data_IF_463713744727
#
_entry.id   IF_463713744727
#
_cell.length_a   1.000
_cell.length_b   1.000
_cell.length_c   1.000
_cell.angle_alpha   90.00
_cell.angle_beta   90.00
_cell.angle_gamma   90.00
#
_symmetry.space_group_name_H-M   'P 1'
#
loop_
_entity.id
_entity.type
_entity.pdbx_description
1 polymer ?
#
# COMPACT_ATOMS: atom_id res chain seq x y z
N UNK A 1 2.80 14.93 0.32
CA UNK A 1 1.41 15.96 0.94
C UNK A 1 1.63 15.72 2.94
N UNK A 2 2.27 15.05 3.26
CA UNK A 2 2.29 15.04 4.54
C UNK A 2 3.85 16.10 4.83
N UNK A 3 4.64 16.28 4.40
CA UNK A 3 5.94 17.36 4.96
C UNK A 3 5.26 18.20 4.92
N UNK A 4 4.36 19.17 4.67
CA UNK A 4 4.08 20.64 4.73
C UNK A 4 3.17 20.51 6.20
N UNK A 5 2.26 19.52 6.26
CA UNK A 5 1.94 19.46 7.44
C UNK A 5 1.94 19.11 8.94
N UNK A 6 3.24 18.15 9.06
CA UNK A 6 3.91 17.93 10.32
C UNK A 6 4.60 18.56 10.58
N UNK A 7 4.55 19.02 12.55
CA UNK A 7 5.21 20.02 13.33
C UNK A 7 7.04 19.79 12.72
N UNK A 8 7.60 20.92 12.38
CA UNK A 8 8.39 21.62 12.62
C UNK A 8 9.20 21.43 13.39
N UNK A 9 10.35 19.96 13.98
CA UNK A 9 10.71 19.49 15.17
C UNK A 9 10.31 18.94 16.33
N UNK A 10 9.61 17.58 16.05
CA UNK A 10 9.49 16.85 16.95
C UNK A 10 10.33 16.47 17.27
N UNK A 11 10.82 16.26 18.96
CA UNK A 11 12.16 16.17 19.12
C UNK A 11 11.83 14.47 19.21
N UNK A 12 12.75 13.90 18.15
CA UNK A 12 13.02 12.14 18.52
C UNK A 12 12.56 11.70 16.62
N UNK A 13 11.80 12.72 15.75
CA UNK A 13 11.39 11.98 14.91
C UNK A 13 12.54 12.67 14.04
N UNK A 14 12.67 11.79 12.90
CA UNK A 14 13.39 12.01 11.70
C UNK A 14 12.69 11.54 10.61
N UNK A 15 12.57 12.75 9.70
CA UNK A 15 11.66 12.26 8.27
C UNK A 15 12.35 12.24 7.31
N UNK A 16 12.78 11.05 6.26
CA UNK A 16 13.54 10.85 5.36
C UNK A 16 12.36 10.82 3.94
N UNK A 17 12.77 11.12 2.69
CA UNK A 17 11.90 11.46 1.66
C UNK A 17 12.39 9.74 0.81
N UNK A 18 13.29 8.41 1.21
CA UNK A 18 13.72 7.68 0.46
C UNK A 18 14.09 6.68 1.59
N UNK A 19 13.98 5.50 1.55
CA UNK A 19 14.09 4.56 2.22
C UNK A 19 15.56 4.44 2.35
N UNK A 20 16.34 4.55 1.16
CA UNK A 20 18.08 4.52 1.31
C UNK A 20 18.77 5.26 1.92
N UNK A 21 18.06 6.46 2.24
CA UNK A 21 18.60 7.63 3.46
C UNK A 21 18.35 7.16 4.46
N UNK A 22 18.07 5.81 4.66
CA UNK A 22 17.81 5.39 6.52
C UNK A 22 19.21 5.03 6.85
N UNK A 23 19.94 4.94 7.54
CA UNK A 23 21.31 4.19 8.55
C UNK A 23 20.77 2.96 9.20
N UNK A 24 20.39 2.23 8.52
CA UNK A 24 20.20 0.59 9.42
C UNK A 24 20.84 0.43 10.02
N UNK A 25 21.92 0.42 10.21
CA UNK A 25 22.89 0.18 11.08
C UNK A 25 23.21 0.95 12.20
N UNK A 26 22.69 1.92 12.56
CA UNK A 26 22.53 2.90 13.68
C UNK A 26 21.26 2.60 14.57
N UNK A 27 20.46 1.74 13.75
CA UNK A 27 19.04 1.71 14.68
C UNK A 27 19.04 0.42 15.57
N UNK A 28 18.54 0.37 17.03
CA UNK A 28 18.46 -0.10 17.98
C UNK A 28 17.11 -0.36 18.39
N UNK A 29 16.85 -1.61 19.08
CA UNK A 29 15.64 -1.98 19.24
C UNK A 29 14.61 -0.74 20.03
N UNK A 30 14.76 0.13 20.32
CA UNK A 30 14.46 1.01 20.81
C UNK A 30 13.94 2.11 19.93
N UNK A 31 14.12 2.09 18.20
CA UNK A 31 13.66 2.79 17.60
C UNK A 31 12.53 2.02 16.44
N UNK A 32 12.00 3.00 16.15
CA UNK A 32 10.70 2.37 14.92
C UNK A 32 10.69 3.17 13.96
N UNK A 33 10.53 2.51 13.08
CA UNK A 33 10.55 3.01 11.81
C UNK A 33 8.88 2.92 11.46
N UNK A 34 8.08 3.90 10.81
CA UNK A 34 7.35 3.84 10.36
C UNK A 34 7.11 4.33 9.07
N UNK A 35 6.25 3.59 8.13
CA UNK A 35 5.77 4.07 6.22
C UNK A 35 4.61 4.34 6.90
N UNK A 36 4.60 5.49 5.52
CA UNK A 36 3.06 6.17 5.46
C UNK A 36 2.68 6.01 4.41
N UNK A 37 1.34 5.59 4.04
CA UNK A 37 0.81 5.36 2.89
C UNK A 37 -0.68 6.56 3.11
N UNK A 38 -1.26 6.41 2.39
CA UNK A 38 -2.60 7.29 2.40
C UNK A 38 -3.62 5.79 1.81
N UNK A 39 -3.46 5.18 1.37
CA UNK A 39 -4.31 3.49 1.29
C UNK A 39 -3.43 2.13 0.55
N UNK A 40 -3.95 0.83 1.68
CA UNK A 40 -3.13 0.03 1.63
C UNK A 40 -4.27 -0.82 1.02
N UNK A 41 -4.46 -1.13 -0.36
CA UNK A 41 -5.78 -1.74 -1.10
C UNK A 41 -5.02 -3.25 -1.33
N UNK A 42 -4.00 -3.99 -2.28
CA UNK A 42 -4.09 -5.63 -2.71
C UNK A 42 -2.12 -5.33 -1.26
N UNK A 43 -1.79 -4.51 -0.90
CA UNK A 43 -0.75 -4.55 -0.57
C UNK A 43 0.20 -5.42 -1.20
N UNK A 44 -0.16 -4.81 -2.73
CA UNK A 44 0.87 -5.52 -3.83
C UNK A 44 2.25 -4.79 -3.94
N UNK A 45 1.77 -3.22 -4.01
CA UNK A 45 2.65 -1.99 -3.80
C UNK A 45 3.89 -2.64 -2.84
N UNK A 46 3.85 -2.09 -1.48
CA UNK A 46 4.73 -2.52 -0.03
C UNK A 46 4.90 -4.22 -0.44
N UNK A 47 4.64 -4.79 -0.64
CA UNK A 47 4.99 -6.43 -1.14
C UNK A 47 6.36 -6.40 -1.62
N UNK A 48 6.27 -5.94 -3.02
CA UNK A 48 6.90 -5.38 -3.80
C UNK A 48 8.17 -4.87 -4.09
N UNK A 49 8.25 -4.20 -3.04
CA UNK A 49 8.92 -3.22 -2.66
C UNK A 49 10.06 -3.65 -1.67
N UNK A 50 9.23 -4.44 -0.61
CA UNK A 50 9.85 -5.33 0.15
C UNK A 50 11.13 -6.67 -0.46
N UNK A 51 10.43 -6.32 -1.38
CA UNK A 51 11.37 -7.85 -2.16
C UNK A 51 12.85 -7.23 -2.69
N UNK A 52 12.78 -6.23 -2.90
CA UNK A 52 13.69 -5.39 -3.96
C UNK A 52 14.91 -4.84 -2.44
N UNK A 53 16.04 -5.24 -3.03
CA UNK A 53 17.12 -4.75 -2.05
C UNK A 53 17.80 -3.68 -3.15
N UNK A 54 18.76 -2.40 -2.15
CA UNK A 54 20.18 -2.45 -2.61
C UNK A 54 20.87 -3.44 -3.22
N UNK A 55 21.46 -4.06 -3.84
CA UNK A 55 22.70 -4.86 -4.10
C UNK A 55 23.72 -3.93 -4.33
N UNK A 56 24.76 -3.81 -3.43
CA UNK A 56 25.63 -3.31 -4.42
C UNK A 56 26.55 -4.60 -5.48
N UNK A 57 26.51 -4.49 -6.60
CA UNK A 57 27.33 -4.96 -8.10
C UNK A 57 28.57 -5.85 -7.06
N UNK A 58 29.23 -6.78 -7.40
CA UNK A 58 30.83 -7.67 -7.54
C UNK A 58 31.79 -5.83 -7.61
N UNK A 59 31.55 -5.25 -8.44
CA UNK A 59 32.41 -4.45 -8.70
C UNK A 59 32.30 -2.53 -8.40
N UNK A 60 31.40 -2.47 -7.37
CA UNK A 60 31.22 -1.22 -6.85
C UNK A 60 30.22 -0.54 -7.45
N UNK A 61 29.79 -1.02 -8.67
CA UNK A 61 28.44 -0.41 -9.19
C UNK A 61 27.22 -0.66 -8.59
N UNK A 62 26.47 0.33 -7.94
CA UNK A 62 25.14 0.46 -7.55
C UNK A 62 24.12 -0.26 -9.17
N UNK A 63 23.74 -1.58 -8.58
CA UNK A 63 22.71 -1.60 -9.80
C UNK A 63 21.62 -0.86 -9.36
N UNK A 64 21.16 0.73 -9.81
CA UNK A 64 19.84 0.91 -10.11
C UNK A 64 18.74 0.36 -10.36
N UNK A 65 18.44 -0.34 -9.38
CA UNK A 65 17.07 -1.03 -9.59
C UNK A 65 16.46 0.48 -9.30
N UNK A 66 15.62 0.57 -10.61
CA UNK A 66 15.37 1.80 -10.75
C UNK A 66 14.20 2.77 -10.29
N UNK A 67 13.73 2.25 -8.99
CA UNK A 67 12.79 2.27 -7.71
C UNK A 67 13.50 2.94 -6.57
N UNK A 68 13.13 3.90 -6.28
CA UNK A 68 13.44 4.69 -5.28
C UNK A 68 12.86 4.64 -3.82
N UNK A 69 12.06 3.58 -4.01
CA UNK A 69 11.42 3.13 -2.88
C UNK A 69 11.33 1.38 -2.74
N UNK A 70 12.48 1.30 -3.07
CA UNK A 70 13.18 0.14 -2.17
C UNK A 70 13.18 0.03 -1.13
N UNK A 71 12.74 -0.70 -0.45
CA UNK A 71 12.14 -0.83 1.20
C UNK A 71 13.35 -2.25 1.69
N UNK A 72 13.38 -3.25 0.86
CA UNK A 72 13.71 -4.75 1.18
C UNK A 72 15.02 -4.60 2.14
N UNK A 73 15.85 -3.49 2.14
CA UNK A 73 17.63 -3.14 3.44
C UNK A 73 16.40 -2.84 4.52
N UNK A 74 15.28 -2.37 4.50
CA UNK A 74 15.00 -1.56 6.09
C UNK A 74 13.70 -2.66 6.39
N UNK A 75 13.17 -2.99 5.25
CA UNK A 75 12.01 -3.90 5.75
C UNK A 75 12.46 -5.22 6.25
N UNK A 76 13.01 -5.98 7.51
CA UNK A 76 13.88 -7.60 7.50
C UNK A 76 13.46 -8.26 8.60
N UNK A 77 12.93 -9.27 8.82
CA UNK A 77 12.36 -9.90 10.09
C UNK A 77 13.17 -10.10 11.03
N UNK A 78 14.32 -10.10 10.91
CA UNK A 78 15.35 -10.10 11.94
C UNK A 78 15.77 -8.57 12.23
N UNK A 79 14.99 -7.56 11.66
CA UNK A 79 15.56 -6.26 11.94
C UNK A 79 15.73 -5.77 13.79
N UNK A 80 16.69 -5.15 14.31
CA UNK A 80 17.00 -5.04 15.60
C UNK A 80 15.95 -4.01 16.22
N UNK A 81 15.14 -3.12 15.45
CA UNK A 81 14.03 -1.77 15.70
C UNK A 81 12.88 -2.61 14.79
N UNK A 82 11.93 -1.70 15.41
CA UNK A 82 10.46 -2.09 15.14
C UNK A 82 10.01 -1.59 13.56
N UNK A 83 9.40 -1.76 12.89
CA UNK A 83 8.68 -1.90 11.97
C UNK A 83 6.91 -1.52 11.68
N UNK A 84 6.58 -0.24 11.38
CA UNK A 84 4.88 -0.10 10.98
C UNK A 84 4.79 0.44 9.84
N UNK A 85 3.36 0.07 9.61
CA UNK A 85 2.78 0.52 8.58
C UNK A 85 1.66 1.24 8.55
N UNK A 86 1.73 2.16 8.19
CA UNK A 86 0.24 3.14 9.07
C UNK A 86 -0.20 4.06 7.82
N UNK A 87 -1.24 3.53 7.58
CA UNK A 87 -2.36 3.98 6.22
C UNK A 87 -3.72 4.60 7.20
N UNK A 88 -4.18 5.38 6.22
CA UNK A 88 -5.58 6.15 6.36
C UNK A 88 -6.43 5.28 6.22
N UNK A 89 -6.63 4.30 5.31
CA UNK A 89 -7.22 3.23 5.06
C UNK A 89 -6.53 2.03 4.67
N UNK A 90 -7.04 0.36 5.20
CA UNK A 90 -6.22 -0.56 5.37
C UNK A 90 -7.20 -1.63 4.91
N UNK A 91 -6.94 -2.08 3.41
CA UNK A 91 -8.34 -2.99 2.92
C UNK A 91 -8.01 -4.23 3.24
N UNK A 92 -9.34 -4.56 3.56
CA UNK A 92 -8.95 -6.33 4.24
C UNK A 92 -8.14 -7.47 4.05
N UNK A 93 -8.12 -6.98 1.77
CA UNK A 93 -7.43 -8.48 1.40
C UNK A 93 -5.57 -7.82 1.20
N UNK A 94 -5.43 -6.26 1.48
CA UNK A 94 -4.17 -5.57 1.72
C UNK A 94 -3.77 -6.28 2.83
N UNK A 95 -4.25 -6.17 4.21
CA UNK A 95 -4.36 -6.11 5.55
C UNK A 95 -3.95 -7.70 5.89
N UNK A 96 -4.85 -8.59 5.39
CA UNK A 96 -4.49 -10.30 5.30
C UNK A 96 -3.50 -10.65 4.21
N UNK A 97 -3.09 -9.97 3.45
CA UNK A 97 -1.70 -10.61 2.58
C UNK A 97 -0.58 -10.05 3.15
N UNK A 98 -0.32 -9.15 4.14
CA UNK A 98 0.65 -8.41 4.61
C UNK A 98 0.77 -8.64 5.83
N UNK A 99 -0.53 -9.31 6.67
CA UNK A 99 -0.10 -10.27 7.58
C UNK A 99 0.63 -11.27 7.88
N UNK A 100 -0.05 -12.25 6.38
CA UNK A 100 0.68 -13.02 6.05
C UNK A 100 1.95 -13.12 5.55
N UNK A 101 2.48 -12.37 4.89
CA UNK A 101 3.72 -12.05 4.12
C UNK A 101 5.05 -11.51 4.68
N UNK A 102 4.25 -10.83 5.80
CA UNK A 102 5.17 -9.91 6.64
C UNK A 102 5.10 -9.74 8.39
N UNK A 103 4.85 -11.05 8.72
CA UNK A 103 4.20 -11.05 10.13
C UNK A 103 5.10 -10.01 11.09
N UNK A 104 6.50 -9.61 10.96
CA UNK A 104 7.16 -8.96 11.49
C UNK A 104 6.67 -7.35 11.77
N UNK A 105 5.76 -6.91 10.28
CA UNK A 105 5.69 -5.42 10.25
C UNK A 105 3.93 -5.42 10.73
N UNK A 106 4.26 -4.45 11.78
CA UNK A 106 2.74 -4.06 12.09
C UNK A 106 2.05 -3.35 11.04
N UNK A 107 0.51 -3.15 11.15
CA UNK A 107 0.01 -3.24 10.27
C UNK A 107 -0.90 -1.71 11.25
N UNK A 108 -1.38 -0.57 11.12
CA UNK A 108 -2.52 0.30 11.06
C UNK A 108 -2.18 0.99 10.33
N UNK A 109 -4.58 0.96 10.44
CA UNK A 109 -5.24 2.15 9.71
C UNK A 109 -6.62 1.51 9.81
N UNK A 110 -7.63 2.29 9.29
CA UNK A 110 -8.89 2.19 9.09
C UNK A 110 -9.73 1.05 8.03
N UNK A 111 -9.70 -0.37 8.66
CA UNK A 111 -9.67 -1.51 8.55
C UNK A 111 -11.49 -1.41 7.60
N UNK A 112 -11.28 -1.40 5.60
CA UNK A 112 -12.19 -1.65 5.17
C UNK A 112 -12.52 -2.61 4.09
N UNK A 113 -13.39 -3.33 4.66
CA UNK A 113 -13.54 -4.54 3.64
C UNK A 113 -14.00 -3.91 2.16
N UNK A 114 -13.21 -4.81 1.08
CA UNK A 114 -13.54 -4.95 -0.29
C UNK A 114 -14.93 -4.87 -0.81
N UNK A 115 -14.96 -4.28 -2.24
CA UNK A 115 -16.74 -4.04 -2.55
C UNK A 115 -17.41 -5.23 -2.49
N UNK A 116 -16.65 -6.23 -2.67
CA UNK A 116 -17.79 -7.62 -3.34
C UNK A 116 -17.04 -8.55 -2.70
N UNK A 117 -17.13 -7.90 -1.26
CA UNK A 117 -16.84 -9.21 0.09
C UNK A 117 -18.38 -9.93 -0.20
N UNK A 118 -18.28 -10.82 0.51
CA UNK A 118 -19.74 -12.47 0.32
C UNK A 118 -20.55 -11.72 1.11
N UNK A 119 -19.75 -11.29 2.55
CA UNK A 119 -21.02 -11.12 3.31
C UNK A 119 -20.80 -9.97 4.05
N UNK A 120 -20.25 -8.82 3.56
CA UNK A 120 -20.24 -7.69 4.21
C UNK A 120 -20.09 -6.23 3.31
N UNK A 121 -20.15 -6.75 1.87
CA UNK A 121 -20.56 -5.16 0.67
C UNK A 121 -21.80 -5.07 0.65
N UNK A 122 -21.23 -3.71 0.14
CA UNK A 122 -21.94 -2.54 0.80
C UNK A 122 -23.32 -2.38 -0.59
N UNK A 123 -23.27 -3.44 -1.13
CA UNK A 123 -24.26 -3.10 -2.48
C UNK A 123 -25.30 -4.54 -2.13
N UNK A 124 -25.37 -4.71 -0.95
CA UNK A 124 -26.52 -6.17 -0.26
C UNK A 124 -26.61 -7.40 -0.35
N UNK A 125 -27.72 -8.22 -0.44
CA UNK A 125 -27.11 -9.19 -0.89
C UNK A 125 -26.53 -9.78 -1.83
N UNK A 126 -25.69 -11.35 -1.51
CA UNK A 126 -25.10 -11.92 -2.27
C UNK A 126 -25.35 -11.66 -3.98
N UNK A 127 -26.47 -11.86 -4.47
CA UNK A 127 -27.51 -12.21 -5.85
C UNK A 127 -27.10 -10.67 -6.34
N UNK A 128 -27.40 -9.50 -5.53
CA UNK A 128 -27.32 -8.03 -5.95
C UNK A 128 -26.07 -7.80 -6.24
N UNK A 129 -25.08 -7.81 -5.33
CA UNK A 129 -23.76 -7.70 -5.39
C UNK A 129 -22.98 -8.24 -6.48
N UNK A 130 -22.98 -9.49 -6.57
CA UNK A 130 -22.55 -10.58 -8.09
C UNK A 130 -23.23 -9.97 -9.02
N UNK A 131 -24.13 -9.08 -9.29
CA UNK A 131 -24.83 -8.64 -10.68
C UNK A 131 -23.78 -7.24 -11.02
N UNK A 132 -23.55 -6.68 -9.92
CA UNK A 132 -23.00 -5.49 -9.53
C UNK A 132 -21.28 -5.72 -10.33
N UNK A 133 -20.67 -6.45 -9.62
CA UNK A 133 -19.28 -7.14 -9.79
C UNK A 133 -19.14 -7.24 -11.28
N UNK A 134 -20.34 -7.97 -11.61
CA UNK A 134 -20.50 -8.61 -13.55
C UNK A 134 -20.57 -6.99 -14.31
N UNK A 135 -21.49 -6.31 -13.76
CA UNK A 135 -21.53 -4.81 -14.67
C UNK A 135 -19.84 -4.23 -14.28
N UNK A 136 -19.45 -3.85 -13.25
CA UNK A 136 -18.45 -3.17 -12.85
C UNK A 136 -17.31 -3.77 -13.65
N UNK A 137 -17.11 -4.97 -13.94
CA UNK A 137 -15.79 -5.73 -14.60
C UNK A 137 -16.28 -5.82 -16.11
N UNK A 138 -17.42 -5.98 -16.53
CA UNK A 138 -17.83 -5.30 -18.07
C UNK A 138 -17.32 -4.28 -18.59
N UNK A 139 -17.73 -3.38 -17.65
CA UNK A 139 -17.57 -1.94 -18.78
C UNK A 139 -16.44 -1.60 -17.71
N UNK A 140 -15.76 -1.70 -16.91
CA UNK A 140 -13.93 -1.59 -16.36
C UNK A 140 -13.25 -2.56 -17.67
N UNK A 141 -13.27 -2.91 -18.40
CA UNK A 141 -12.59 -4.08 -19.32
C UNK A 141 -12.70 -3.42 -20.21
N UNK A 142 -14.05 -2.08 -20.68
CA UNK A 142 -13.69 -0.88 -21.85
C UNK A 142 -12.92 0.51 -21.30
N UNK A 143 -13.10 0.69 -20.02
CA UNK A 143 -12.35 2.03 -19.73
C UNK A 143 -10.89 1.45 -19.07
N UNK A 144 -10.83 0.63 -18.50
CA UNK A 144 -9.83 0.15 -17.40
C UNK A 144 -9.39 -0.87 -17.74
N UNK A 145 -8.61 -1.47 -18.80
CA UNK A 145 -8.33 -2.89 -18.99
C UNK A 145 -7.44 -3.47 -18.53
N UNK A 146 -7.41 -4.44 -17.67
CA UNK A 146 -5.78 -5.20 -16.60
C UNK A 146 -6.19 -4.44 -15.49
N UNK A 147 -6.99 -3.66 -14.81
CA UNK A 147 -7.75 -3.12 -13.65
C UNK A 147 -9.16 -2.70 -13.51
N UNK A 148 -9.89 -3.82 -14.29
CA UNK A 148 -11.53 -3.53 -14.15
C UNK A 148 -11.95 -3.74 -12.74
N UNK A 149 -11.60 -3.96 -11.74
CA UNK A 149 -12.03 -3.92 -10.53
C UNK A 149 -11.00 -3.32 -9.33
N UNK A 150 -10.31 -2.44 -9.88
CA UNK A 150 -9.31 -1.49 -9.48
C UNK A 150 -7.62 -2.60 -9.49
N UNK A 151 -6.53 -1.74 -8.62
CA UNK A 151 -4.98 -2.10 -8.84
C UNK A 151 -4.95 -3.32 -8.17
N UNK A 152 -4.39 -4.38 -8.99
CA UNK A 152 -4.64 -5.61 -8.64
C UNK A 152 -5.44 -6.25 -7.81
N UNK A 153 -6.80 -5.95 -8.17
CA UNK A 153 -7.84 -6.84 -7.99
C UNK A 153 -8.06 -6.26 -6.25
N UNK A 154 -7.93 -5.03 -6.48
CA UNK A 154 -8.20 -4.33 -4.93
C UNK A 154 -9.65 -4.24 -4.29
N UNK A 155 -10.41 -3.93 -5.41
CA UNK A 155 -12.21 -3.66 -5.19
C UNK A 155 -12.41 -2.84 -4.44
N UNK A 156 -11.25 -1.62 -3.82
CA UNK A 156 -12.30 -0.67 -2.87
C UNK A 156 -13.05 0.48 -3.90
N UNK A 157 -13.23 0.75 -2.40
CA UNK A 157 -14.67 1.74 -3.23
C UNK A 157 -14.72 2.96 -1.75
N UNK A 158 -13.33 3.97 -2.70
CA UNK A 158 -12.74 4.82 -1.25
C UNK A 158 -12.56 6.09 -2.70
N UNK A 159 -13.21 6.99 -1.59
CA UNK A 159 -12.54 8.44 -2.71
C UNK A 159 -12.08 9.18 -1.15
N UNK A 160 -10.66 10.15 -1.95
CA UNK A 160 -10.36 11.06 -0.87
C UNK A 160 -11.16 12.45 -1.58
N UNK A 161 -10.68 13.57 -0.85
CA UNK A 161 -11.65 14.66 -1.11
C UNK A 161 -11.18 14.98 -2.25
N UNK A 162 -9.15 15.19 -2.34
CA UNK A 162 -8.38 15.51 -3.08
C UNK A 162 -7.85 14.81 -4.53
N UNK A 163 -7.93 13.42 -4.00
CA UNK A 163 -7.88 12.11 -5.14
C UNK A 163 -8.63 11.06 -4.73
N UNK A 164 -8.57 10.21 -6.43
CA UNK A 164 -9.39 8.77 -6.09
C UNK A 164 -7.85 7.95 -6.12
N UNK A 165 -7.61 6.98 -5.35
CA UNK A 165 -7.21 5.80 -5.55
C UNK A 165 -6.94 4.97 -6.68
N UNK A 166 -6.32 4.57 -7.39
CA UNK A 166 -6.18 3.42 -8.44
C UNK A 166 -6.68 2.11 -7.84
N UNK A 167 -6.28 2.01 -6.21
CA UNK A 167 -7.22 1.46 -5.83
C UNK A 167 -8.82 0.75 -5.84
N UNK A 168 -9.34 2.37 -6.41
CA UNK A 168 -11.04 2.11 -6.85
C UNK A 168 -11.51 1.61 -8.14
N UNK A 169 -12.81 0.92 -7.78
CA UNK A 169 -13.30 0.67 -8.78
C UNK A 169 -13.64 1.46 -10.46
N UNK A 170 -12.86 1.29 -10.94
CA UNK A 170 -12.46 2.50 -12.17
C UNK A 170 -13.69 3.26 -12.72
N UNK A 171 -14.85 2.38 -12.66
CA UNK A 171 -16.68 2.63 -13.04
C UNK A 171 -16.57 4.11 -12.42
N UNK A 172 -16.10 4.19 -11.32
CA UNK A 172 -16.37 5.55 -10.63
C UNK A 172 -15.76 6.51 -10.93
N UNK A 173 -14.39 6.30 -11.13
CA UNK A 173 -13.22 7.91 -11.62
C UNK A 173 -12.87 7.96 -13.10
N UNK A 174 -13.35 6.62 -13.88
CA UNK A 174 -12.05 6.96 -14.80
C UNK A 174 -13.29 7.52 -16.10
N UNK A 175 -12.76 9.12 -16.38
CA UNK A 175 -13.32 9.07 -17.36
C UNK A 175 -12.70 9.02 -18.88
N UNK A 176 -13.50 8.51 -19.79
CA UNK A 176 -13.07 8.10 -21.09
C UNK A 176 -14.24 9.38 -21.97
N UNK A 177 -13.62 10.50 -22.06
CA UNK A 177 -14.27 10.99 -23.69
C UNK A 177 -13.29 11.09 -24.76
#
# INVERSE_FOLDING_TARGET
LFKNQTPKNIKGIMYYNHPKDIDVQSLTDEDVIIFLDDIIGSGDSFATDCKLTFEKEKNGKILQINNEWTIGNVVKENAPYKIVLLSCILMDKGKTRLERDFPYVKLYGDVRVHAFSKNKSPFGGYLKMKKIREFCYKYGQQICRGRELGYSNSQALVLFAHAVPNNTLPIIWVDKY
#
